data_IF_837491872621
#
_entry.id   IF_837491872621
#
_cell.length_a   1.000
_cell.length_b   1.000
_cell.length_c   1.000
_cell.angle_alpha   90.00
_cell.angle_beta   90.00
_cell.angle_gamma   90.00
#
_symmetry.space_group_name_H-M   'P 1'
#
loop_
_entity.id
_entity.type
_entity.pdbx_description
1 polymer ?
#
# COMPACT_ATOMS: atom_id res chain seq x y z
N UNK A 1 12.41 8.16 13.75
CA UNK A 1 11.35 7.00 12.78
C UNK A 1 10.21 6.97 13.74
N UNK A 2 10.01 7.45 14.77
CA UNK A 2 9.08 7.43 15.95
C UNK A 2 8.46 8.61 16.13
N UNK A 3 9.06 9.70 15.85
CA UNK A 3 8.38 11.19 15.53
C UNK A 3 7.71 11.21 14.37
N UNK A 4 8.12 10.84 13.35
CA UNK A 4 7.39 10.72 11.94
C UNK A 4 6.70 10.19 12.18
N UNK A 5 6.31 8.75 12.77
CA UNK A 5 5.44 7.72 12.79
C UNK A 5 4.64 7.28 13.33
N UNK A 6 3.80 8.03 14.33
CA UNK A 6 3.37 7.88 15.74
C UNK A 6 2.36 6.86 15.99
N UNK A 7 1.89 5.90 15.11
CA UNK A 7 1.12 5.19 15.04
C UNK A 7 1.15 3.86 15.79
N UNK A 8 0.10 3.30 16.04
CA UNK A 8 0.11 2.08 16.41
C UNK A 8 0.32 0.49 15.62
N UNK A 9 0.67 0.00 15.37
CA UNK A 9 0.74 -1.10 14.73
C UNK A 9 -0.37 -2.09 15.03
N UNK A 10 -1.35 -2.98 14.16
CA UNK A 10 -2.10 -3.77 14.73
C UNK A 10 -1.69 -5.15 13.14
N UNK A 11 -1.74 -6.16 14.12
CA UNK A 11 -1.24 -7.30 13.11
C UNK A 11 -2.90 -8.20 12.95
N UNK A 12 -3.33 -8.40 11.47
CA UNK A 12 -4.34 -9.44 10.80
C UNK A 12 -3.31 -10.78 10.54
N UNK A 13 -3.65 -11.99 11.47
CA UNK A 13 -3.04 -13.43 11.05
C UNK A 13 -3.64 -13.79 9.84
N UNK A 14 -3.40 -13.44 8.43
CA UNK A 14 -3.81 -14.06 7.53
C UNK A 14 -2.83 -15.52 7.38
N UNK A 15 -3.46 -16.83 7.60
CA UNK A 15 -3.06 -18.34 7.52
C UNK A 15 -1.82 -17.92 8.62
N UNK A 16 -0.58 -18.01 8.65
CA UNK A 16 0.53 -18.14 9.24
C UNK A 16 1.34 -16.93 9.19
N UNK A 17 1.30 -15.86 8.13
CA UNK A 17 1.50 -14.54 7.90
C UNK A 17 0.93 -13.47 8.56
N UNK A 18 1.49 -12.42 9.06
CA UNK A 18 1.21 -11.78 9.90
C UNK A 18 1.50 -10.25 8.26
N UNK A 19 0.20 -9.60 8.86
CA UNK A 19 -0.53 -8.67 7.57
C UNK A 19 -0.52 -7.58 8.71
N UNK A 20 0.09 -6.84 8.63
CA UNK A 20 -0.15 -5.19 9.27
C UNK A 20 -0.58 -3.85 8.64
N UNK A 21 -1.18 -3.26 9.79
CA UNK A 21 -2.36 -2.87 9.51
C UNK A 21 -2.46 -1.20 10.44
N UNK A 22 -2.36 -0.48 10.10
CA UNK A 22 -2.99 0.86 11.19
C UNK A 22 -4.53 1.29 11.12
N UNK A 23 -4.62 1.38 12.04
CA UNK A 23 -6.48 2.05 12.84
C UNK A 23 -6.90 2.97 13.93
N UNK A 24 -6.26 4.01 12.91
CA UNK A 24 -6.04 5.02 13.96
C UNK A 24 -7.45 6.17 13.54
N UNK A 25 -7.89 6.68 14.67
CA UNK A 25 -9.20 7.76 15.09
C UNK A 25 -10.64 6.99 15.45
N UNK A 26 -11.11 7.71 15.99
CA UNK A 26 -12.24 7.13 16.38
C UNK A 26 -13.41 7.20 15.93
N UNK A 27 -13.44 8.43 14.32
CA UNK A 27 -14.48 8.53 13.38
C UNK A 27 -15.17 7.69 12.56
N UNK A 28 -16.97 7.48 13.23
CA UNK A 28 -16.90 6.33 11.94
C UNK A 28 -17.44 6.26 10.57
N UNK A 29 -16.27 6.74 10.12
CA UNK A 29 -16.30 7.16 8.78
C UNK A 29 -15.23 6.66 8.05
N UNK A 30 -15.62 4.90 7.79
CA UNK A 30 -13.61 4.38 7.59
C UNK A 30 -13.00 5.59 6.16
N UNK A 31 -11.73 5.31 6.40
CA UNK A 31 -10.91 5.92 4.96
C UNK A 31 -9.88 4.61 5.15
N UNK A 32 -10.02 3.39 3.98
CA UNK A 32 -9.30 2.46 3.74
C UNK A 32 -8.08 3.40 2.43
N UNK A 33 -7.10 3.31 3.52
CA UNK A 33 -5.95 3.95 2.17
C UNK A 33 -4.65 3.03 2.16
N UNK A 34 -4.71 2.84 0.38
CA UNK A 34 -3.83 1.84 -0.06
C UNK A 34 -2.65 2.49 -1.05
N UNK A 35 -1.51 2.15 -0.43
CA UNK A 35 -0.11 2.46 -0.95
C UNK A 35 0.22 1.87 -2.19
N UNK A 36 1.17 2.02 -2.36
CA UNK A 36 1.81 1.62 -3.97
C UNK A 36 3.34 1.11 -3.63
N UNK A 37 3.83 0.70 -4.80
CA UNK A 37 5.41 0.28 -4.77
C UNK A 37 6.27 1.36 -4.67
N UNK A 38 7.33 1.58 -4.73
CA UNK A 38 7.79 0.61 -3.38
C UNK A 38 7.68 1.17 -2.12
N UNK A 39 6.62 1.93 -1.97
CA UNK A 39 6.25 2.65 -0.36
C UNK A 39 5.02 1.64 0.62
N UNK A 40 4.95 2.30 1.52
CA UNK A 40 4.24 1.46 2.32
C UNK A 40 3.49 2.17 3.54
N UNK A 41 2.40 1.85 4.43
CA UNK A 41 1.43 2.98 5.09
C UNK A 41 1.99 4.22 5.76
N UNK A 42 3.27 4.20 5.92
CA UNK A 42 4.17 5.55 6.01
C UNK A 42 3.74 6.79 4.95
N UNK A 43 3.29 6.62 3.38
CA UNK A 43 3.49 7.30 3.07
C UNK A 43 2.41 7.69 3.12
N UNK A 44 0.92 7.58 4.13
CA UNK A 44 0.43 8.27 3.99
C UNK A 44 -0.24 9.08 5.91
N UNK A 45 1.22 9.09 6.25
CA UNK A 45 1.17 9.29 7.83
C UNK A 45 0.72 10.60 8.08
N UNK A 46 1.47 12.14 7.17
CA UNK A 46 0.33 13.44 7.62
C UNK A 46 -0.73 13.30 6.89
N UNK A 47 -1.71 12.35 6.22
CA UNK A 47 -2.66 12.45 5.91
C UNK A 47 -3.79 11.61 7.16
N UNK A 48 -3.17 10.98 7.57
CA UNK A 48 -3.88 10.17 9.21
C UNK A 48 -3.80 11.18 9.58
N UNK A 49 -2.34 11.95 10.29
CA UNK A 49 -2.50 13.18 11.51
C UNK A 49 -3.51 14.43 11.15
N UNK A 50 -3.66 14.26 10.28
CA UNK A 50 -4.55 15.52 9.14
C UNK A 50 -6.31 14.68 9.54
N UNK A 51 -6.82 13.58 9.49
CA UNK A 51 -7.95 13.42 9.23
C UNK A 51 -8.52 12.41 10.44
N UNK A 52 -7.72 11.71 11.27
CA UNK A 52 -7.27 10.81 12.28
C UNK A 52 -8.92 11.46 13.50
N UNK A 53 -9.06 12.43 13.56
CA UNK A 53 -9.85 13.26 14.44
C UNK A 53 -11.63 13.31 13.87
N UNK A 54 -11.29 13.32 12.76
CA UNK A 54 -12.65 12.91 11.95
C UNK A 54 -13.18 11.72 11.34
N UNK A 55 -12.07 10.37 11.20
CA UNK A 55 -12.47 9.81 10.33
C UNK A 55 -11.13 8.48 11.26
N UNK A 56 -12.28 6.98 10.67
CA UNK A 56 -11.50 6.39 10.92
C UNK A 56 -10.63 6.07 10.23
N UNK A 57 -8.88 6.16 10.29
CA UNK A 57 -8.12 5.76 9.53
C UNK A 57 -7.57 4.53 9.21
N UNK A 58 -7.61 3.79 8.29
CA UNK A 58 -7.51 2.34 7.86
C UNK A 58 -6.38 1.58 7.15
N UNK A 59 -5.33 1.50 7.43
CA UNK A 59 -3.87 1.65 6.34
C UNK A 59 -2.93 0.24 6.45
N UNK A 60 -3.51 -0.83 5.75
CA UNK A 60 -2.31 -1.74 5.57
C UNK A 60 -0.82 -1.46 5.30
N UNK A 61 -0.45 -2.25 5.32
CA UNK A 61 1.08 -2.61 4.50
C UNK A 61 0.36 -4.14 3.50
N UNK A 62 0.78 -4.09 2.28
CA UNK A 62 0.07 -4.42 1.36
C UNK A 62 1.65 -6.03 1.60
N UNK A 63 1.22 -7.51 1.51
CA UNK A 63 2.07 -8.41 2.10
C UNK A 63 3.47 -8.21 1.03
N UNK A 64 4.62 -8.40 1.37
CA UNK A 64 5.64 -8.10 1.03
C UNK A 64 6.48 -6.81 1.27
N UNK A 65 5.46 -6.02 1.70
CA UNK A 65 6.06 -4.56 2.21
C UNK A 65 5.83 -3.81 3.54
N UNK A 66 6.57 -2.89 3.63
CA UNK A 66 6.03 -1.97 5.08
C UNK A 66 6.98 -3.04 6.04
N UNK A 67 5.40 -3.55 7.27
CA UNK A 67 5.91 -4.19 8.55
C UNK A 67 5.07 -5.66 8.17
N UNK A 68 4.53 -5.74 7.26
CA UNK A 68 3.84 -7.25 6.74
C UNK A 68 4.97 -8.05 6.34
N UNK A 69 4.61 -9.68 6.72
CA UNK A 69 5.39 -10.54 6.39
C UNK A 69 6.17 -10.48 4.90
N UNK A 70 7.07 -10.66 4.67
CA UNK A 70 7.91 -10.71 3.44
C UNK A 70 7.90 -12.25 2.93
N UNK A 71 7.50 -13.27 2.65
CA UNK A 71 7.71 -14.75 2.77
C UNK A 71 8.26 -15.44 1.23
N UNK A 72 9.51 -16.10 0.93
CA UNK A 72 10.17 -16.05 -0.42
C UNK A 72 9.02 -17.03 -1.75
N UNK A 73 8.01 -17.53 -0.60
CA UNK A 73 7.44 -18.46 -1.82
C UNK A 73 5.77 -17.74 -1.57
N UNK A 74 5.72 -16.93 -2.09
CA UNK A 74 4.58 -16.37 -1.67
C UNK A 74 3.45 -15.59 -3.11
N UNK A 75 2.50 -16.05 -3.29
CA UNK A 75 1.82 -15.51 -4.92
C UNK A 75 1.36 -14.32 -4.78
N UNK A 76 2.96 -13.38 -5.01
CA UNK A 76 2.47 -11.85 -5.08
C UNK A 76 1.82 -11.32 -6.22
N UNK A 77 0.81 -11.80 -6.75
CA UNK A 77 -0.39 -11.66 -7.89
C UNK A 77 -1.24 -10.73 -7.39
N UNK A 78 -2.22 -9.26 -8.40
CA UNK A 78 -2.66 -8.76 -7.65
C UNK A 78 -4.35 -9.25 -7.38
N UNK A 79 -4.91 -10.38 -7.70
CA UNK A 79 -6.17 -11.41 -6.85
C UNK A 79 -5.58 -11.58 -5.18
N UNK A 80 -4.44 -12.37 -5.52
CA UNK A 80 -3.93 -12.36 -3.58
C UNK A 80 -3.52 -11.33 -2.70
N UNK A 81 -3.07 -10.27 -3.60
CA UNK A 81 -3.36 -8.70 -2.88
C UNK A 81 -4.70 -8.30 -2.47
N UNK A 82 -5.98 -8.48 -3.41
CA UNK A 82 -6.81 -8.12 -3.23
C UNK A 82 -8.03 -9.16 -1.66
N UNK A 83 -7.44 -10.55 -1.87
CA UNK A 83 -7.98 -11.32 -1.15
C UNK A 83 -7.65 -11.15 0.20
N UNK A 84 -6.21 -10.37 0.19
CA UNK A 84 -5.72 -9.96 2.00
C UNK A 84 -6.18 -8.73 2.43
N UNK A 85 -7.08 -7.70 1.32
CA UNK A 85 -7.71 -6.70 1.29
C UNK A 85 -8.86 -6.89 2.06
N UNK A 86 -9.97 -8.06 1.12
CA UNK A 86 -10.83 -8.80 1.94
C UNK A 86 -10.95 -9.10 3.00
N UNK A 87 -9.74 -9.97 3.52
CA UNK A 87 -9.79 -10.57 5.09
C UNK A 87 -9.66 -9.42 6.01
N UNK A 88 -9.27 -8.20 5.58
CA UNK A 88 -8.62 -7.19 6.45
C UNK A 88 -10.12 -6.67 6.57
N UNK A 89 -10.96 -6.25 6.05
CA UNK A 89 -11.98 -5.19 5.96
C UNK A 89 -13.13 -6.05 6.33
N UNK A 90 -13.26 -7.27 6.06
CA UNK A 90 -14.20 -7.99 6.54
C UNK A 90 -13.90 -8.17 8.57
N UNK A 91 -12.59 -8.59 8.89
CA UNK A 91 -12.13 -8.12 10.20
C UNK A 91 -12.33 -7.24 11.15
N UNK A 92 -12.01 -5.92 10.25
CA UNK A 92 -12.18 -4.60 11.31
C UNK A 92 -14.01 -4.44 10.81
N UNK A 93 -14.89 -5.27 10.02
CA UNK A 93 -16.67 -4.81 9.32
C UNK A 93 -16.91 -3.77 8.85
N UNK A 94 -15.50 -3.07 8.17
CA UNK A 94 -15.79 -2.19 7.25
C UNK A 94 -17.13 -2.00 6.39
N UNK A 95 -17.48 -1.26 6.69
CA UNK A 95 -18.72 -0.65 5.88
C UNK A 95 -18.86 0.93 5.47
N UNK A 96 -19.52 1.46 4.48
CA UNK A 96 -19.30 2.45 3.46
C UNK A 96 -17.93 3.41 3.59
N UNK A 97 -17.17 2.76 2.85
CA UNK A 97 -15.63 2.83 2.95
C UNK A 97 -15.54 4.18 2.01
N UNK A 98 -14.71 4.89 2.15
CA UNK A 98 -14.11 5.98 1.17
C UNK A 98 -12.62 5.21 1.20
N UNK A 99 -12.57 4.88 -0.14
CA UNK A 99 -11.40 3.83 -0.68
C UNK A 99 -10.65 5.04 -1.10
N UNK A 100 -9.31 5.43 -0.64
CA UNK A 100 -7.84 6.20 -1.12
C UNK A 100 -6.74 5.09 -1.84
N UNK A 101 -6.72 5.29 -2.57
CA UNK A 101 -5.44 4.85 -3.67
C UNK A 101 -4.31 5.61 -4.75
N UNK A 102 -3.63 5.19 -4.35
CA UNK A 102 -2.22 5.04 -4.99
C UNK A 102 -1.29 4.33 -5.14
N UNK A 103 -1.02 4.32 -6.87
CA UNK A 103 0.31 3.71 -7.56
C UNK A 103 -0.42 2.31 -7.71
N UNK A 104 0.32 1.10 -7.14
CA UNK A 104 -0.04 0.00 -6.95
C UNK A 104 -1.14 -0.60 -6.35
N UNK A 105 -1.49 0.48 -5.17
CA UNK A 105 -3.17 0.61 -4.14
C UNK A 105 -4.33 0.81 -5.20
N UNK A 106 -3.80 1.22 -6.40
CA UNK A 106 -5.27 1.01 -7.48
C UNK A 106 -5.53 0.37 -8.18
N UNK A 107 -4.71 -0.39 -8.23
CA UNK A 107 -5.21 -1.63 -9.09
C UNK A 107 -5.81 -2.67 -7.75
N UNK A 108 -5.03 -2.75 -6.76
CA UNK A 108 -5.94 -3.40 -5.80
C UNK A 108 -7.24 -2.97 -5.40
N UNK A 109 -7.22 -1.63 -4.86
CA UNK A 109 -8.41 -0.96 -4.47
C UNK A 109 -9.44 -1.14 -5.47
N UNK A 110 -9.49 -0.62 -6.50
CA UNK A 110 -10.20 -1.07 -7.64
C UNK A 110 -10.73 -2.29 -8.05
N UNK A 111 -9.66 -3.57 -7.86
CA UNK A 111 -10.11 -4.73 -7.91
C UNK A 111 -11.31 -5.67 -6.68
N UNK A 112 -11.05 -4.96 -5.74
CA UNK A 112 -11.71 -4.76 -4.62
C UNK A 112 -13.08 -4.50 -4.45
N UNK A 113 -13.28 -2.81 -4.70
CA UNK A 113 -14.42 -2.09 -5.36
C UNK A 113 -15.55 -2.54 -6.41
N UNK A 114 -14.75 -3.80 -7.41
CA UNK A 114 -15.50 -4.06 -8.43
C UNK A 114 -16.15 -5.45 -7.83
N UNK A 115 -15.50 -5.75 -7.02
CA UNK A 115 -15.98 -7.21 -5.88
C UNK A 115 -16.80 -7.04 -4.74
N UNK A 116 -16.74 -5.64 -4.73
CA UNK A 116 -17.73 -5.07 -3.38
C UNK A 116 -18.21 -3.68 -3.66
N UNK A 117 -18.75 -3.84 -4.68
CA UNK A 117 -19.56 -1.87 -4.72
C UNK A 117 -20.19 -1.56 -3.77
N UNK A 118 -20.89 -2.66 -3.32
CA UNK A 118 -22.02 -1.97 -2.12
C UNK A 118 -21.25 -1.92 -0.73
N UNK A 119 -19.74 -1.82 -0.12
CA UNK A 119 -19.40 -1.26 0.92
C UNK A 119 -18.73 0.07 0.66
N UNK A 120 -18.47 0.49 -0.93
CA UNK A 120 -17.68 1.60 -1.16
C UNK A 120 -18.85 2.72 -1.03
N UNK A 121 -18.44 3.82 -0.25
CA UNK A 121 -19.02 5.12 -0.60
C UNK A 121 -18.55 6.19 -1.30
N UNK A 122 -17.09 5.98 -1.35
CA UNK A 122 -16.19 7.17 -2.65
C UNK A 122 -14.99 6.40 -3.24
N UNK A 123 -14.51 7.57 -3.87
CA UNK A 123 -13.18 6.66 -4.36
C UNK A 123 -12.40 7.83 -4.45
N UNK A 124 -11.50 8.36 -4.04
CA UNK A 124 -9.96 9.46 -3.94
C UNK A 124 -9.14 8.32 -4.77
N UNK A 125 -8.48 8.89 -5.62
CA UNK A 125 -7.93 8.46 -6.49
C UNK A 125 -6.26 9.42 -6.79
N UNK A 126 -5.32 8.93 -6.54
CA UNK A 126 -4.27 9.46 -6.22
C UNK A 126 -3.18 8.90 -7.06
N UNK A 127 -2.93 9.83 -8.48
CA UNK A 127 -1.54 8.98 -9.50
C UNK A 127 -1.17 7.15 -9.58
N UNK A 128 -2.24 6.89 -10.24
CA UNK A 128 -2.63 5.42 -9.99
C UNK A 128 -3.70 4.70 -11.72
N UNK A 129 -3.37 3.66 -12.08
CA UNK A 129 -3.70 3.42 -13.20
C UNK A 129 -4.53 1.89 -12.85
N UNK A 130 -5.66 1.51 -13.14
CA UNK A 130 -6.81 0.52 -13.31
C UNK A 130 -6.97 0.00 -14.07
N UNK A 131 -5.81 -0.31 -15.24
CA UNK A 131 -6.55 -0.19 -16.61
C UNK A 131 -5.30 -1.24 -16.98
N UNK A 132 -5.39 -2.52 -17.88
CA UNK A 132 -4.41 -3.10 -18.88
C UNK A 132 -3.72 -2.30 -19.52
N UNK A 133 -2.39 -1.84 -19.11
CA UNK A 133 -1.22 -1.57 -20.16
C UNK A 133 -0.18 -2.82 -20.42
N UNK A 134 -0.25 -2.92 -22.12
CA UNK A 134 0.61 -3.83 -22.69
C UNK A 134 1.75 -3.18 -23.01
N UNK A 135 2.53 -1.81 -22.64
CA UNK A 135 3.58 -1.15 -22.62
C UNK A 135 3.84 -1.24 -21.29
N UNK A 136 4.94 -2.35 -20.73
CA UNK A 136 6.00 -2.54 -19.66
C UNK A 136 7.27 -1.48 -19.94
N UNK A 137 7.36 -0.28 -19.29
CA UNK A 137 8.20 0.71 -19.28
C UNK A 137 9.52 -0.57 -18.81
N UNK A 138 10.64 -0.13 -20.16
CA UNK A 138 11.91 -0.45 -20.16
C UNK A 138 12.66 -0.64 -18.87
N UNK A 139 12.46 0.04 -17.80
CA UNK A 139 13.16 -0.30 -16.44
C UNK A 139 12.28 -1.19 -15.58
N UNK A 140 11.19 -1.51 -16.02
CA UNK A 140 10.16 -2.64 -15.23
C UNK A 140 10.67 -4.10 -15.88
N UNK A 141 11.12 -4.05 -17.36
CA UNK A 141 11.68 -5.46 -17.74
C UNK A 141 12.97 -5.40 -17.67
N UNK A 142 13.85 -4.66 -17.59
CA UNK A 142 15.01 -4.81 -16.86
C UNK A 142 15.09 -5.71 -15.35
N UNK A 143 14.35 -5.19 -14.67
CA UNK A 143 13.73 -5.63 -13.62
C UNK A 143 13.44 -7.13 -13.67
N UNK A 144 12.86 -7.65 -14.56
CA UNK A 144 12.32 -9.31 -14.27
C UNK A 144 13.26 -9.81 -14.94
N UNK A 145 14.95 -9.85 -15.70
CA UNK A 145 15.36 -9.98 -16.50
C UNK A 145 16.33 -10.86 -15.15
N UNK A 146 16.31 -12.56 -15.29
CA UNK A 146 16.58 -13.61 -14.56
C UNK A 146 18.43 -12.88 -13.77
N UNK A 147 18.47 -12.92 -12.92
CA UNK A 147 20.02 -12.86 -12.50
C UNK A 147 20.19 -11.32 -12.00
N UNK A 148 19.48 -10.68 -13.39
CA UNK A 148 20.40 -9.47 -13.18
C UNK A 148 19.41 -8.37 -12.20
N UNK A 149 17.85 -9.03 -12.59
CA UNK A 149 16.83 -7.99 -11.45
C UNK A 149 17.03 -8.34 -9.71
N UNK A 150 17.01 -9.82 -9.62
CA UNK A 150 17.55 -10.59 -8.53
C UNK A 150 18.87 -9.42 -7.70
N UNK A 151 20.02 -9.30 -8.12
CA UNK A 151 20.95 -8.38 -8.08
C UNK A 151 20.87 -7.20 -7.77
N UNK A 152 20.38 -6.53 -9.05
CA UNK A 152 20.20 -5.26 -8.82
C UNK A 152 18.96 -4.86 -7.71
N UNK A 153 17.82 -5.50 -7.48
CA UNK A 153 16.55 -5.30 -6.93
C UNK A 153 16.98 -5.95 -4.97
N UNK A 154 17.40 -7.08 -4.82
CA UNK A 154 17.70 -7.57 -3.43
C UNK A 154 19.27 -7.08 -2.96
N UNK A 155 20.05 -6.69 -3.78
CA UNK A 155 22.00 -6.29 -3.64
C UNK A 155 21.56 -4.97 -3.25
N UNK A 156 21.44 -4.51 -4.57
CA UNK A 156 21.83 -3.27 -4.37
C UNK A 156 20.42 -1.96 -4.02
N UNK A 157 18.94 -2.25 -3.99
CA UNK A 157 17.77 -1.88 -3.36
C UNK A 157 17.55 -0.88 -4.93
N UNK A 158 17.82 -0.98 -6.12
CA UNK A 158 17.95 -0.27 -7.25
C UNK A 158 16.78 0.57 -7.61
N UNK A 159 15.41 -0.89 -7.56
CA UNK A 159 14.31 0.02 -7.43
C UNK A 159 14.15 0.74 -7.07
N UNK A 160 14.22 0.81 -5.40
CA UNK A 160 13.17 1.92 -4.55
C UNK A 160 14.22 2.81 -4.44
N UNK A 161 15.64 2.70 -4.93
CA UNK A 161 16.62 4.61 -4.32
C UNK A 161 16.01 4.73 -6.27
N UNK A 162 16.12 4.14 -7.11
CA UNK A 162 15.17 5.11 -8.55
C UNK A 162 14.18 5.54 -8.12
N UNK A 163 12.91 4.69 -7.74
CA UNK A 163 11.28 4.90 -7.99
C UNK A 163 11.29 6.45 -6.67
N UNK A 164 12.08 6.66 -5.90
CA UNK A 164 11.76 7.51 -4.11
C UNK A 164 12.39 8.47 -4.94
N UNK A 165 13.07 8.62 -5.59
CA UNK A 165 14.12 9.95 -5.77
C UNK A 165 13.55 10.32 -7.39
N UNK A 166 12.97 9.48 -8.58
CA UNK A 166 12.63 9.51 -9.21
C UNK A 166 10.52 10.20 -9.22
N UNK A 167 10.19 10.16 -8.32
CA UNK A 167 8.74 10.20 -7.85
C UNK A 167 8.94 11.58 -7.27
N UNK A 168 9.91 11.80 -6.28
CA UNK A 168 9.59 12.81 -5.38
C UNK A 168 10.27 14.42 -5.69
N UNK A 169 9.14 15.40 -6.65
CA UNK A 169 9.64 16.61 -7.33
C UNK A 169 10.54 17.53 -5.94
N UNK A 170 10.11 17.13 -4.57
CA UNK A 170 10.95 17.94 -3.69
C UNK A 170 11.92 17.42 -2.91
N UNK A 171 13.18 17.15 -3.96
CA UNK A 171 14.18 16.51 -3.23
C UNK A 171 14.56 16.72 -1.72
N UNK A 172 14.69 18.02 -1.26
CA UNK A 172 14.54 18.40 -0.10
C UNK A 172 14.09 17.77 1.36
N UNK A 173 13.00 17.61 0.91
CA UNK A 173 12.47 16.66 1.67
C UNK A 173 12.59 15.02 1.75
N UNK A 174 13.63 14.51 1.18
CA UNK A 174 14.14 13.20 1.52
C UNK A 174 14.79 13.50 2.23
N UNK A 175 14.83 13.22 3.43
CA UNK A 175 16.04 13.02 4.59
C UNK A 175 16.33 12.15 4.73
N UNK A 176 17.38 11.78 5.18
CA UNK A 176 18.03 10.37 6.04
C UNK A 176 16.69 9.40 6.73
N UNK A 177 15.81 10.25 7.68
CA UNK A 177 14.90 9.95 8.18
C UNK A 177 13.40 9.46 7.66
N UNK A 178 13.23 9.97 6.43
CA UNK A 178 12.21 9.38 5.90
C UNK A 178 12.68 8.43 4.47
#
# INVERSE_FOLDING_TARGET
>A
VTELYPFSSNILQIEKLRYHYLDEGAGNKPLLMLHGNPSWSFYYRNLILGLKDYYRCVVPDHMGMGKSDKPQNYPYTLSKHIENLEKLVDHLKLDKITLVVHDWGGAIGMGFAVRHPELIKRLVIFNTAAFLSRKIPLSLRLCRLPGFGTVAIRGFNVFAKFATHWACKKQERMTKEV
#
